data_IF_741951809646
#
_entry.id   IF_741951809646
#
_cell.length_a   1.000
_cell.length_b   1.000
_cell.length_c   1.000
_cell.angle_alpha   90.00
_cell.angle_beta   90.00
_cell.angle_gamma   90.00
#
_symmetry.space_group_name_H-M   'P 1'
#
loop_
_entity.id
_entity.type
_entity.pdbx_description
1 polymer ?
#
# COMPACT_ATOMS: atom_id res chain seq x y z
N UNK A 1 6.84 11.55 -33.83
CA UNK A 1 6.29 11.76 -32.53
C UNK A 1 7.35 12.31 -31.63
N UNK A 2 7.93 12.69 -31.54
CA UNK A 2 8.69 13.32 -29.99
C UNK A 2 8.38 12.57 -29.07
N UNK A 3 8.59 11.49 -28.59
CA UNK A 3 8.14 10.97 -27.03
C UNK A 3 8.86 12.18 -25.71
N UNK A 4 7.64 11.80 -24.84
CA UNK A 4 8.20 12.28 -23.65
C UNK A 4 9.41 11.38 -22.72
N UNK A 5 10.09 11.31 -22.29
CA UNK A 5 10.21 10.89 -21.37
C UNK A 5 10.21 10.89 -19.97
N UNK A 6 9.95 9.69 -19.03
CA UNK A 6 9.57 9.94 -17.59
C UNK A 6 10.39 8.46 -17.23
N UNK A 7 11.18 9.29 -16.20
CA UNK A 7 11.84 8.39 -14.98
C UNK A 7 10.50 8.63 -13.96
N UNK A 8 10.38 7.13 -13.37
CA UNK A 8 9.70 6.37 -12.51
C UNK A 8 10.77 6.15 -11.49
N UNK A 9 10.90 6.85 -10.11
CA UNK A 9 11.66 6.45 -8.89
C UNK A 9 11.09 5.92 -8.06
N UNK A 10 11.31 4.45 -7.35
CA UNK A 10 11.24 4.28 -6.16
C UNK A 10 12.53 3.43 -5.63
N UNK A 11 12.10 3.24 -4.00
CA UNK A 11 13.65 2.39 -3.45
C UNK A 11 13.09 1.21 -2.44
N UNK A 12 11.96 1.25 -1.89
CA UNK A 12 10.85 0.08 -1.31
C UNK A 12 10.26 -0.62 -1.72
N UNK A 13 9.72 -1.68 -1.03
CA UNK A 13 9.16 -2.84 -1.48
C UNK A 13 7.83 -2.38 -1.65
N UNK A 14 7.08 -1.35 -0.58
CA UNK A 14 5.99 -0.82 -0.89
C UNK A 14 5.67 0.15 -1.90
N UNK A 15 6.85 0.89 -2.27
CA UNK A 15 6.95 1.95 -3.49
C UNK A 15 6.60 0.94 -4.83
N UNK A 16 7.62 0.18 -4.89
CA UNK A 16 7.52 -0.63 -5.95
C UNK A 16 6.44 -1.51 -6.38
N UNK A 17 5.94 -2.03 -5.36
CA UNK A 17 4.56 -2.82 -5.76
C UNK A 17 3.45 -1.66 -6.23
N UNK A 18 3.77 -0.40 -5.37
CA UNK A 18 2.41 0.54 -6.16
C UNK A 18 3.15 1.33 -7.46
N UNK A 19 4.44 0.86 -7.86
CA UNK A 19 4.52 1.76 -9.20
C UNK A 19 4.82 0.85 -10.46
N UNK A 20 4.69 -0.29 -10.05
CA UNK A 20 5.18 -1.63 -11.13
C UNK A 20 3.68 -1.33 -12.24
N UNK A 21 2.33 -1.29 -11.53
CA UNK A 21 1.62 -1.24 -12.85
C UNK A 21 1.17 -0.04 -13.32
N UNK A 22 1.89 1.40 -12.64
CA UNK A 22 1.92 2.36 -13.27
C UNK A 22 3.21 2.46 -14.73
N UNK A 23 4.35 1.89 -14.10
CA UNK A 23 5.26 1.52 -15.20
C UNK A 23 4.89 0.79 -16.50
N UNK A 24 3.97 -0.11 -16.34
CA UNK A 24 3.43 -1.16 -17.67
C UNK A 24 2.17 -0.39 -18.11
N UNK A 25 1.65 0.76 -17.49
CA UNK A 25 0.69 1.77 -17.83
C UNK A 25 1.54 2.31 -19.08
N UNK A 26 3.11 3.44 -18.44
CA UNK A 26 3.55 3.92 -19.15
C UNK A 26 4.53 3.33 -20.71
N UNK A 27 4.64 1.91 -20.32
CA UNK A 27 5.09 1.15 -21.36
C UNK A 27 4.51 1.12 -22.68
N UNK A 28 3.08 0.72 -22.29
CA UNK A 28 2.11 0.48 -23.08
C UNK A 28 1.70 1.61 -24.43
N UNK A 29 2.41 2.91 -24.19
CA UNK A 29 2.03 4.60 -24.33
C UNK A 29 3.35 4.89 -25.58
N UNK A 30 2.81 4.65 -27.16
CA UNK A 30 3.52 4.91 -27.45
C UNK A 30 3.99 6.74 -27.88
N UNK A 31 3.44 7.47 -26.70
CA UNK A 31 3.98 9.10 -26.82
C UNK A 31 4.96 9.14 -25.86
N UNK A 32 5.35 8.03 -24.96
CA UNK A 32 6.01 7.55 -23.86
C UNK A 32 7.15 7.28 -23.96
N UNK A 33 8.61 7.59 -23.23
CA UNK A 33 9.90 6.98 -23.15
C UNK A 33 9.57 6.58 -21.87
N UNK A 34 9.17 5.46 -21.54
CA UNK A 34 9.42 4.65 -19.82
C UNK A 34 10.74 4.54 -19.51
N UNK A 35 11.58 5.02 -18.39
CA UNK A 35 12.89 4.45 -17.92
C UNK A 35 12.31 4.43 -16.40
N UNK A 36 12.90 3.39 -15.63
CA UNK A 36 12.81 2.95 -14.91
C UNK A 36 14.27 3.51 -13.57
N UNK A 37 14.11 3.77 -12.43
CA UNK A 37 15.29 4.50 -11.47
C UNK A 37 15.23 4.07 -10.35
N UNK A 38 15.95 2.29 -9.60
CA UNK A 38 15.46 1.78 -8.26
C UNK A 38 16.88 2.74 -7.58
N UNK A 39 16.27 3.19 -6.35
CA UNK A 39 17.73 3.57 -5.07
C UNK A 39 17.87 2.79 -4.67
N UNK A 40 17.25 1.25 -4.48
CA UNK A 40 17.10 0.11 -3.80
C UNK A 40 17.22 0.41 -2.90
N UNK A 41 16.92 0.90 -1.49
CA UNK A 41 17.41 0.76 -0.27
C UNK A 41 17.06 -0.15 0.78
N UNK A 42 16.30 -0.77 0.11
CA UNK A 42 16.12 -2.54 0.56
C UNK A 42 16.01 -3.35 -0.25
N UNK A 43 16.93 -3.79 -0.93
CA UNK A 43 17.59 -4.75 -1.83
C UNK A 43 16.51 -5.62 -2.57
N UNK A 44 16.82 -7.04 -1.66
CA UNK A 44 16.12 -8.00 -1.87
C UNK A 44 14.75 -8.02 -1.83
N UNK A 45 14.05 -7.37 -0.88
CA UNK A 45 12.50 -7.13 -0.88
C UNK A 45 12.00 -6.50 -2.30
N UNK A 46 12.68 -5.59 -2.67
CA UNK A 46 12.81 -4.94 -3.77
C UNK A 46 12.60 -5.82 -5.21
N UNK A 47 13.88 -6.62 -4.99
CA UNK A 47 13.98 -7.43 -6.46
C UNK A 47 12.55 -8.05 -6.60
N UNK A 48 12.54 -8.82 -5.43
CA UNK A 48 11.19 -9.74 -5.53
C UNK A 48 10.14 -8.80 -6.46
N UNK A 49 9.58 -8.12 -6.56
CA UNK A 49 8.53 -7.43 -6.68
C UNK A 49 9.11 -6.96 -8.39
N UNK A 50 10.85 -6.29 -8.41
CA UNK A 50 10.87 -6.13 -9.75
C UNK A 50 10.98 -7.14 -10.64
N UNK A 51 10.99 -8.51 -10.11
CA UNK A 51 10.73 -10.01 -11.26
C UNK A 51 9.14 -10.39 -11.57
N UNK A 52 8.67 -10.14 -10.03
CA UNK A 52 7.34 -10.48 -10.36
C UNK A 52 6.48 -9.35 -11.60
N UNK A 53 6.31 -8.79 -10.92
CA UNK A 53 6.43 -7.57 -12.39
C UNK A 53 6.99 -7.58 -13.72
N UNK A 54 7.98 -8.09 -14.21
CA UNK A 54 8.76 -8.40 -15.50
C UNK A 54 9.27 -6.97 -15.60
N UNK A 55 10.11 -6.07 -14.33
CA UNK A 55 10.08 -4.76 -14.31
C UNK A 55 11.98 -5.27 -14.44
N UNK A 56 12.71 -4.63 -15.24
CA UNK A 56 14.34 -4.30 -15.40
C UNK A 56 14.72 -2.94 -15.11
N UNK A 57 15.20 -2.16 -14.04
CA UNK A 57 15.35 -0.86 -14.01
C UNK A 57 16.12 -0.61 -15.01
N UNK A 58 15.69 0.39 -15.24
CA UNK A 58 17.63 1.28 -15.86
C UNK A 58 18.43 1.79 -15.22
N UNK A 59 18.20 2.06 -14.29
CA UNK A 59 19.26 2.69 -13.62
C UNK A 59 18.63 2.19 -11.88
N UNK A 60 19.81 2.27 -11.60
CA UNK A 60 20.13 1.35 -10.25
C UNK A 60 21.08 1.95 -9.07
N UNK A 61 20.77 3.18 -8.23
CA UNK A 61 21.55 3.69 -7.61
C UNK A 61 22.36 2.64 -6.19
N UNK A 62 21.62 1.56 -6.34
CA UNK A 62 22.21 0.94 -4.76
C UNK A 62 22.52 1.49 -4.17
N UNK A 63 22.17 2.19 -3.11
CA UNK A 63 22.56 3.52 -2.10
C UNK A 63 22.29 2.12 -0.67
N UNK A 64 21.88 1.11 -0.48
CA UNK A 64 21.45 0.31 0.44
C UNK A 64 22.89 0.15 1.62
N UNK A 65 23.26 1.01 2.93
CA UNK A 65 23.92 0.08 3.53
C UNK A 65 23.67 0.00 4.75
N UNK A 66 24.47 -0.63 6.05
CA UNK A 66 24.01 -1.05 7.16
C UNK A 66 23.83 0.16 8.24
N UNK A 67 22.86 0.50 8.99
CA UNK A 67 22.74 1.78 9.94
C UNK A 67 22.42 2.93 8.88
N UNK A 68 22.00 3.13 8.02
CA UNK A 68 22.10 4.70 7.21
C UNK A 68 21.01 5.14 7.96
N UNK A 69 21.84 6.49 8.43
CA UNK A 69 20.91 7.66 8.63
C UNK A 69 19.87 8.38 7.60
N UNK A 70 18.77 9.38 7.67
CA UNK A 70 18.07 10.15 6.91
C UNK A 70 18.51 11.38 5.87
N UNK A 71 20.41 11.61 6.29
CA UNK A 71 20.80 12.62 6.03
C UNK A 71 21.41 11.79 4.52
N UNK A 72 22.18 10.44 5.13
CA UNK A 72 22.65 9.40 4.39
C UNK A 72 22.11 9.05 3.02
N UNK A 73 20.95 9.18 3.15
CA UNK A 73 20.24 8.24 2.10
C UNK A 73 19.95 9.58 1.55
N UNK A 74 19.35 10.78 2.08
CA UNK A 74 18.91 11.69 1.06
C UNK A 74 20.20 12.39 0.09
N UNK A 75 21.23 12.22 0.87
CA UNK A 75 22.62 12.91 -0.09
C UNK A 75 22.62 12.15 -0.95
N UNK A 76 23.16 10.46 -0.60
CA UNK A 76 23.11 9.36 -2.29
C UNK A 76 22.29 9.60 -3.30
N UNK A 77 20.50 9.62 -2.63
CA UNK A 77 19.97 10.06 -3.37
C UNK A 77 19.81 11.04 -4.61
N UNK A 78 20.23 12.42 -3.72
CA UNK A 78 20.25 13.58 -4.53
C UNK A 78 21.70 13.72 -5.12
N UNK A 79 22.71 13.01 -5.10
CA UNK A 79 24.14 12.75 -5.94
C UNK A 79 23.49 11.58 -6.75
N UNK A 80 23.01 10.60 -6.81
CA UNK A 80 23.09 9.66 -7.99
C UNK A 80 22.20 9.87 -9.19
N UNK A 81 20.77 10.57 -8.61
CA UNK A 81 19.92 11.35 -9.79
C UNK A 81 20.28 12.19 -10.37
N UNK A 82 21.00 13.41 -9.36
CA UNK A 82 21.98 14.50 -10.65
C UNK A 82 22.89 13.81 -11.42
N UNK A 83 23.33 13.02 -11.67
CA UNK A 83 24.20 12.05 -12.36
C UNK A 83 23.27 11.65 -13.70
N UNK A 84 22.13 10.56 -13.20
CA UNK A 84 21.15 10.30 -14.02
C UNK A 84 20.10 11.02 -15.34
N UNK A 85 20.03 12.24 -14.33
CA UNK A 85 19.40 13.64 -14.71
C UNK A 85 20.21 14.38 -16.27
N UNK A 86 21.06 14.60 -15.65
CA UNK A 86 22.48 14.94 -16.65
C UNK A 86 22.33 14.42 -17.69
N UNK A 87 22.48 13.22 -18.04
CA UNK A 87 22.60 12.17 -18.76
C UNK A 87 21.15 12.16 -19.73
N UNK A 88 20.02 11.83 -18.89
CA UNK A 88 18.72 11.50 -19.31
C UNK A 88 18.02 12.20 -19.84
N UNK A 89 18.30 13.76 -18.90
CA UNK A 89 17.30 14.96 -19.30
C UNK A 89 16.01 14.72 -19.43
N UNK A 90 14.99 14.17 -18.56
CA UNK A 90 13.39 12.95 -18.44
C UNK A 90 12.87 14.39 -18.48
N UNK A 91 11.68 14.84 -18.98
CA UNK A 91 10.65 15.55 -18.83
C UNK A 91 10.09 15.61 -17.60
N UNK A 92 9.85 14.34 -17.82
CA UNK A 92 8.99 14.58 -15.87
C UNK A 92 9.44 13.06 -15.45
N UNK A 93 9.87 13.46 -13.96
CA UNK A 93 9.81 12.32 -13.08
C UNK A 93 8.48 12.01 -12.35
N UNK A 94 8.26 10.84 -11.91
CA UNK A 94 6.62 10.19 -11.01
C UNK A 94 7.94 9.92 -9.57
N UNK A 95 7.32 9.72 -8.46
CA UNK A 95 7.99 9.76 -7.43
C UNK A 95 6.34 9.22 -6.54
N UNK A 96 6.86 8.28 -5.65
CA UNK A 96 5.72 7.65 -4.59
C UNK A 96 5.10 8.07 -3.40
N UNK A 97 4.36 8.36 -2.68
CA UNK A 97 4.00 8.52 -1.16
C UNK A 97 4.89 9.60 -0.87
N UNK A 98 5.58 9.33 0.31
CA UNK A 98 6.14 9.69 1.63
C UNK A 98 7.83 9.26 1.64
N UNK A 99 8.45 8.41 1.57
CA UNK A 99 9.38 8.04 1.79
C UNK A 99 10.78 8.87 1.24
N UNK A 100 11.84 8.60 2.27
CA UNK A 100 12.81 9.83 2.07
C UNK A 100 13.71 9.63 0.23
N UNK A 101 13.24 8.50 -0.39
CA UNK A 101 13.42 8.59 -1.61
C UNK A 101 12.98 9.59 -2.17
N UNK A 102 11.25 9.47 -2.10
CA UNK A 102 10.37 10.35 -2.35
C UNK A 102 10.45 11.76 -2.75
N UNK A 103 10.73 11.99 -1.51
CA UNK A 103 11.05 13.75 -1.28
C UNK A 103 12.62 13.99 -2.13
N UNK A 104 13.73 13.24 -1.44
CA UNK A 104 15.07 13.25 -2.43
C UNK A 104 15.15 13.36 -3.87
N UNK A 105 14.09 12.47 -4.24
CA UNK A 105 13.89 12.61 -5.90
C UNK A 105 13.47 13.74 -6.49
N UNK A 106 12.36 14.42 -5.94
CA UNK A 106 11.65 15.88 -6.41
C UNK A 106 12.28 16.70 -5.85
N UNK A 107 13.21 16.63 -4.88
CA UNK A 107 14.24 17.75 -4.65
C UNK A 107 15.29 18.06 -6.05
N UNK A 108 15.52 16.52 -6.50
CA UNK A 108 16.77 16.53 -7.08
C UNK A 108 16.31 17.29 -8.82
N UNK A 109 15.21 16.50 -8.75
CA UNK A 109 14.49 17.31 -10.09
C UNK A 109 13.81 18.58 -9.96
N UNK A 110 13.46 19.30 -8.64
CA UNK A 110 13.60 20.05 -8.98
C UNK A 110 14.85 21.57 -8.97
N UNK A 111 16.19 20.62 -8.73
CA UNK A 111 17.45 21.70 -8.52
C UNK A 111 17.80 21.74 -10.71
N UNK A 112 16.86 20.79 -11.24
CA UNK A 112 17.72 20.26 -12.98
C UNK A 112 16.27 20.88 -13.63
N UNK A 113 15.18 21.76 -13.03
CA UNK A 113 14.35 21.98 -13.57
C UNK A 113 13.46 21.20 -14.25
N UNK A 114 13.35 19.73 -13.90
CA UNK A 114 12.48 19.04 -14.34
C UNK A 114 11.32 18.36 -13.53
N UNK A 115 9.90 18.34 -14.65
CA UNK A 115 9.02 18.38 -13.95
C UNK A 115 8.51 17.09 -12.73
N UNK A 116 7.20 17.07 -12.22
CA UNK A 116 7.63 15.93 -10.87
C UNK A 116 6.02 15.71 -10.82
N UNK A 117 5.42 14.48 -11.06
CA UNK A 117 4.35 14.11 -10.67
C UNK A 117 4.79 13.18 -9.17
N UNK A 118 3.79 13.31 -7.91
CA UNK A 118 3.86 13.06 -7.18
C UNK A 118 2.66 11.83 -7.14
N UNK A 119 2.78 10.30 -6.83
CA UNK A 119 1.80 9.48 -6.76
C UNK A 119 1.31 9.04 -5.04
N UNK A 120 0.27 8.90 -5.14
CA UNK A 120 -0.68 8.87 -3.87
C UNK A 120 -0.34 9.70 -2.75
N UNK A 121 -0.70 11.15 -3.54
CA UNK A 121 -0.43 12.41 -3.15
C UNK A 121 -1.38 12.79 -2.08
N UNK A 122 -1.01 14.09 -1.09
CA UNK A 122 -2.16 14.17 -0.61
C UNK A 122 -2.74 13.68 0.80
N UNK A 123 -2.24 13.07 1.46
CA UNK A 123 -2.13 11.88 2.34
C UNK A 123 -1.62 13.20 3.87
N UNK A 124 -2.45 13.59 4.99
CA UNK A 124 -2.01 14.13 5.85
C UNK A 124 -2.51 13.19 7.45
N UNK A 125 -1.27 14.19 8.21
CA UNK A 125 -2.02 13.88 9.50
C UNK A 125 -2.01 15.28 10.43
N UNK A 126 -1.44 16.29 9.69
CA UNK A 126 -1.14 16.62 10.30
C UNK A 126 0.09 17.51 11.47
N UNK A 127 0.37 16.53 11.48
CA UNK A 127 1.31 16.47 12.76
C UNK A 127 3.02 16.24 12.30
N UNK A 128 3.43 16.95 12.40
CA UNK A 128 5.13 16.43 11.40
C UNK A 128 5.99 16.07 11.69
N UNK A 129 5.50 15.55 13.43
CA UNK A 129 6.41 14.32 13.90
C UNK A 129 5.33 13.22 14.02
N UNK A 130 4.58 12.79 13.10
CA UNK A 130 4.01 11.53 12.84
C UNK A 130 3.17 11.39 11.95
N UNK A 131 3.29 10.71 11.21
CA UNK A 131 4.55 9.59 11.08
C UNK A 131 6.03 10.41 11.04
N UNK A 132 7.08 10.17 11.40
CA UNK A 132 8.54 10.89 11.38
C UNK A 132 9.31 9.40 10.63
N UNK A 133 9.78 10.25 9.34
CA UNK A 133 10.02 11.59 8.61
C UNK A 133 8.74 11.83 8.07
N UNK A 134 8.20 11.07 7.78
CA UNK A 134 7.00 10.73 6.15
C UNK A 134 6.01 11.76 6.13
N UNK A 135 5.52 12.37 7.59
CA UNK A 135 4.66 13.46 7.18
C UNK A 135 5.02 14.63 6.64
N UNK A 136 6.28 15.04 6.68
CA UNK A 136 7.04 16.45 6.32
C UNK A 136 7.73 15.90 4.40
N UNK A 137 7.86 14.78 4.39
CA UNK A 137 8.32 14.08 3.34
C UNK A 137 7.68 14.40 2.21
N UNK A 138 6.02 14.10 2.77
CA UNK A 138 4.77 14.01 1.58
C UNK A 138 4.57 15.77 1.19
N UNK A 139 4.73 16.65 2.63
CA UNK A 139 4.31 17.95 2.48
C UNK A 139 5.07 18.54 1.56
N UNK A 140 6.66 18.09 1.81
CA UNK A 140 7.70 18.97 1.19
C UNK A 140 7.57 18.46 -0.22
N UNK A 141 7.19 17.06 -0.66
CA UNK A 141 7.27 16.69 -2.33
C UNK A 141 5.83 17.59 -2.75
N UNK A 142 4.70 17.51 -1.90
CA UNK A 142 4.06 18.18 -2.58
C UNK A 142 3.79 19.34 -3.18
N UNK A 143 4.78 20.00 -2.00
CA UNK A 143 5.55 22.01 -2.68
C UNK A 143 6.34 21.87 -3.69
N UNK A 144 7.04 20.52 -3.84
CA UNK A 144 7.89 20.83 -5.68
C UNK A 144 7.27 20.08 -6.42
N UNK A 145 6.40 19.45 -6.37
CA UNK A 145 5.73 18.47 -7.35
C UNK A 145 4.43 19.76 -8.17
N UNK A 146 4.59 19.10 -9.78
CA UNK A 146 3.55 20.21 -10.71
C UNK A 146 2.45 19.46 -10.91
N UNK A 147 2.32 18.04 -10.72
CA UNK A 147 0.86 17.12 -10.59
C UNK A 147 1.11 16.30 -9.53
N UNK A 148 -0.55 15.82 -9.07
CA UNK A 148 -0.60 15.69 -7.80
C UNK A 148 -1.38 14.70 -8.01
N UNK A 149 -1.18 13.27 -8.23
CA UNK A 149 -2.21 12.19 -7.74
C UNK A 149 -3.06 11.41 -6.70
N UNK A 150 -3.86 11.96 -6.34
CA UNK A 150 -4.27 11.59 -5.09
C UNK A 150 -5.27 10.07 -4.97
N UNK A 151 -4.95 9.88 -4.07
CA UNK A 151 -6.12 8.69 -4.04
C UNK A 151 -7.32 8.52 -3.60
N UNK A 152 -7.62 10.00 -3.23
CA UNK A 152 -8.96 10.20 -2.64
C UNK A 152 -9.37 11.57 -2.80
N UNK A 153 -11.16 11.93 -2.59
CA UNK A 153 -11.52 12.91 -2.43
C UNK A 153 -10.90 14.13 -1.15
N UNK A 154 -10.85 12.98 0.33
CA UNK A 154 -9.90 13.92 1.50
C UNK A 154 -8.48 14.02 1.25
N UNK A 155 -7.59 13.48 0.15
CA UNK A 155 -6.42 13.93 -0.28
C UNK A 155 -6.57 15.29 -1.42
N UNK A 156 -7.45 15.29 -2.24
CA UNK A 156 -7.16 16.50 -2.99
C UNK A 156 -7.57 17.09 -1.84
N UNK A 157 -8.79 17.40 -1.00
CA UNK A 157 -9.24 18.38 -0.49
C UNK A 157 -8.30 18.89 0.48
N UNK A 158 -6.97 17.95 1.01
CA UNK A 158 -5.94 18.44 1.88
C UNK A 158 -4.93 19.06 0.84
N UNK A 159 -4.57 18.38 -0.08
CA UNK A 159 -3.55 19.50 -1.16
C UNK A 159 -4.14 21.01 -1.85
N UNK A 160 -5.34 20.82 -1.68
CA UNK A 160 -6.15 22.09 -2.08
C UNK A 160 -6.31 23.00 -1.04
N UNK A 161 -6.35 22.74 -0.04
CA UNK A 161 -6.19 23.34 1.92
C UNK A 161 -4.36 24.54 2.13
N UNK A 162 -3.77 23.46 0.87
CA UNK A 162 -2.19 23.69 1.29
C UNK A 162 -1.64 24.73 0.02
N UNK A 163 -2.97 25.26 -0.78
CA UNK A 163 -3.13 25.87 -2.01
C UNK A 163 -2.22 25.47 -3.22
N UNK A 164 -2.34 24.35 -3.70
CA UNK A 164 -2.11 23.27 -4.33
C UNK A 164 -3.68 23.58 -5.55
N UNK A 165 -3.20 24.41 -6.52
CA UNK A 165 -4.10 24.64 -7.74
C UNK A 165 -5.08 23.25 -7.97
N UNK A 166 -6.14 23.09 -8.70
CA UNK A 166 -7.30 22.36 -8.23
C UNK A 166 -6.91 21.52 -9.74
N UNK A 167 -6.61 22.64 -10.77
CA UNK A 167 -6.12 21.77 -12.34
C UNK A 167 -5.20 20.60 -12.36
N UNK A 168 -3.84 20.96 -11.20
CA UNK A 168 -2.91 20.08 -11.29
C UNK A 168 -3.23 18.65 -9.89
N UNK A 169 -4.30 18.79 -9.78
CA UNK A 169 -4.84 17.50 -8.57
C UNK A 169 -5.51 17.18 -9.22
N UNK A 170 -5.47 15.50 -9.28
CA UNK A 170 -6.30 14.36 -10.41
C UNK A 170 -6.63 13.45 -8.95
N UNK A 171 -7.81 13.06 -8.80
CA UNK A 171 -8.49 12.10 -7.97
C UNK A 171 -8.09 10.50 -9.18
N UNK A 172 -7.25 9.75 -8.89
CA UNK A 172 -7.02 8.68 -9.63
C UNK A 172 -7.47 7.30 -8.58
N UNK A 173 -7.43 7.14 -7.28
CA UNK A 173 -7.08 5.99 -6.89
C UNK A 173 -6.27 5.65 -6.61
N UNK A 174 -5.81 4.57 -5.53
CA UNK A 174 -4.57 4.05 -5.02
C UNK A 174 -4.37 3.19 -6.05
N UNK A 175 -2.88 3.03 -6.89
CA UNK A 175 -1.89 2.05 -7.55
C UNK A 175 -1.88 0.88 -7.33
N UNK A 176 -2.09 0.67 -5.34
CA UNK A 176 -1.83 -0.59 -4.86
C UNK A 176 -3.27 -1.60 -5.45
N UNK A 177 -4.45 -0.96 -5.59
CA UNK A 177 -5.30 -1.80 -6.23
C UNK A 177 -5.25 -2.00 -7.79
N UNK A 178 -4.56 -1.38 -8.40
CA UNK A 178 -4.30 -1.83 -10.01
C UNK A 178 -2.98 -2.92 -9.57
N UNK A 179 -2.55 -3.30 -8.41
CA UNK A 179 -1.06 -4.16 -8.30
C UNK A 179 -1.70 -5.74 -8.30
N UNK A 180 -2.99 -5.35 -7.77
CA UNK A 180 -4.01 -6.64 -7.12
C UNK A 180 -4.63 -7.44 -8.70
N UNK A 181 -4.42 -6.90 -9.67
CA UNK A 181 -4.58 -7.68 -10.83
C UNK A 181 -3.46 -8.32 -11.36
N UNK A 182 -2.53 -8.65 -10.93
CA UNK A 182 -1.15 -8.56 -11.34
C UNK A 182 -0.75 -10.07 -10.32
N UNK A 183 -1.52 -9.62 -9.24
CA UNK A 183 -0.84 -10.69 -7.85
C UNK A 183 -1.81 -11.90 -7.10
N UNK A 184 -3.08 -11.41 -7.50
CA UNK A 184 -4.40 -11.98 -7.00
C UNK A 184 -4.52 -13.14 -8.54
N UNK A 185 -4.51 -14.48 -8.43
CA UNK A 185 -4.77 -15.56 -9.74
C UNK A 185 -5.90 -16.88 -8.50
N UNK A 186 -6.71 -17.29 -9.90
CA UNK A 186 -7.65 -17.58 -9.01
C UNK A 186 -7.74 -18.93 -8.51
N UNK A 187 -6.80 -19.72 -8.98
CA UNK A 187 -6.54 -21.37 -8.82
C UNK A 187 -5.00 -21.13 -8.32
N UNK A 188 -4.18 -20.09 -7.45
CA UNK A 188 -3.26 -19.75 -6.84
C UNK A 188 -3.07 -20.79 -5.80
N UNK A 189 -1.81 -21.58 -6.03
CA UNK A 189 -0.93 -23.13 -5.51
C UNK A 189 0.40 -21.95 -4.64
N UNK A 190 0.03 -22.11 -3.39
CA UNK A 190 0.70 -21.30 -2.45
C UNK A 190 2.49 -22.15 -2.63
N UNK A 191 3.14 -21.08 -2.30
CA UNK A 191 4.47 -21.58 -2.21
C UNK A 191 4.91 -22.23 -0.39
N UNK A 192 4.34 -21.50 0.03
CA UNK A 192 4.24 -21.72 1.30
C UNK A 192 3.46 -22.75 2.09
N UNK A 193 4.09 -24.14 2.42
CA UNK A 193 3.39 -25.39 2.30
C UNK A 193 2.13 -25.46 2.94
N UNK A 194 2.52 -24.94 4.72
CA UNK A 194 1.49 -24.80 5.44
C UNK A 194 0.19 -24.28 4.78
N UNK A 195 0.38 -23.44 4.25
CA UNK A 195 -1.41 -22.93 3.15
C UNK A 195 -1.82 -23.48 2.75
N UNK A 196 -1.21 -24.70 1.99
CA UNK A 196 -1.63 -25.95 1.16
C UNK A 196 -2.85 -26.84 1.76
N UNK A 197 -2.47 -26.36 3.06
CA UNK A 197 -3.08 -27.88 4.45
C UNK A 197 -4.39 -26.91 5.10
N UNK A 198 -4.61 -25.80 4.54
CA UNK A 198 -5.66 -25.33 4.85
C UNK A 198 -7.18 -25.38 4.27
N UNK A 199 -8.32 -25.50 5.32
CA UNK A 199 -9.10 -25.71 4.91
C UNK A 199 -9.97 -24.69 4.05
N UNK A 200 -9.29 -24.41 2.85
CA UNK A 200 -10.59 -23.31 2.76
C UNK A 200 -11.85 -23.07 2.18
N UNK A 201 -12.90 -24.45 2.30
CA UNK A 201 -13.97 -24.16 2.00
C UNK A 201 -14.62 -24.02 3.81
N UNK A 202 -13.87 -23.87 4.70
CA UNK A 202 -14.15 -23.37 6.14
C UNK A 202 -14.20 -21.83 6.23
N UNK A 203 -14.66 -20.84 6.92
CA UNK A 203 -14.61 -19.61 6.87
C UNK A 203 -13.05 -18.95 7.66
N UNK A 204 -11.78 -18.61 6.58
CA UNK A 204 -10.17 -18.64 7.24
C UNK A 204 -10.71 -17.40 7.37
N UNK A 205 -10.05 -16.77 8.51
CA UNK A 205 -9.60 -15.49 8.95
C UNK A 205 -7.96 -14.70 8.81
N UNK A 206 -7.92 -14.20 7.93
CA UNK A 206 -6.52 -13.94 8.06
C UNK A 206 -6.39 -12.87 9.11
N UNK A 207 -5.08 -12.67 9.78
CA UNK A 207 -4.83 -12.05 10.61
C UNK A 207 -3.45 -11.57 10.67
N UNK A 208 -3.18 -10.13 10.60
CA UNK A 208 -2.17 -9.28 11.55
C UNK A 208 -2.12 -8.39 11.97
N UNK A 209 -1.24 -8.32 13.28
CA UNK A 209 -1.30 -7.22 14.13
C UNK A 209 0.12 -6.92 14.68
N UNK A 210 0.81 -5.75 14.26
CA UNK A 210 2.19 -5.77 14.58
C UNK A 210 2.69 -4.06 15.22
N UNK A 211 1.58 -3.23 15.11
CA UNK A 211 1.63 -2.03 15.66
C UNK A 211 2.41 -1.69 17.07
N UNK A 212 3.30 -0.81 17.13
CA UNK A 212 3.62 -0.33 18.78
C UNK A 212 2.61 -0.01 19.74
N UNK A 213 1.49 0.57 19.37
CA UNK A 213 0.75 0.85 20.17
C UNK A 213 -0.33 -0.75 20.49
N UNK A 214 -0.17 -1.41 20.00
CA UNK A 214 -0.70 -2.74 20.41
C UNK A 214 0.06 -3.56 21.21
N UNK A 215 1.13 -3.23 21.36
CA UNK A 215 2.48 -3.54 21.96
C UNK A 215 2.12 -3.92 23.77
N UNK A 216 2.62 -5.23 24.28
CA UNK A 216 1.82 -5.61 25.61
C UNK A 216 0.19 -5.98 25.33
N UNK A 217 -0.28 -5.82 26.27
CA UNK A 217 -1.15 -5.85 26.42
C UNK A 217 -2.28 -6.24 25.83
N UNK A 218 -2.15 -4.96 24.44
CA UNK A 218 -2.84 -4.90 22.98
C UNK A 218 -2.67 -6.60 22.48
N UNK A 219 -1.60 -7.25 21.95
CA UNK A 219 -1.13 -8.03 21.22
C UNK A 219 -2.67 -9.32 22.41
N UNK A 220 -1.60 -9.24 23.89
CA UNK A 220 -2.07 -10.55 24.37
C UNK A 220 -4.06 -10.19 24.53
N UNK A 221 -4.77 -8.95 24.50
CA UNK A 221 -6.23 -8.98 24.76
C UNK A 221 -6.77 -9.88 22.95
N UNK A 222 -5.78 -9.60 21.93
CA UNK A 222 -5.91 -9.80 20.67
C UNK A 222 -6.02 -11.33 20.55
N UNK A 223 -4.48 -12.01 20.73
CA UNK A 223 -4.59 -13.60 21.27
C UNK A 223 -5.71 -13.97 21.90
N UNK A 224 -6.17 -13.41 22.85
CA UNK A 224 -7.33 -14.33 24.01
C UNK A 224 -8.54 -14.29 23.36
N UNK A 225 -8.93 -13.19 21.94
CA UNK A 225 -10.07 -12.58 21.40
C UNK A 225 -10.47 -13.89 20.16
N UNK A 226 -9.14 -14.13 19.89
CA UNK A 226 -8.44 -15.01 18.58
C UNK A 226 -8.78 -16.38 18.96
N UNK A 227 -8.25 -16.68 20.22
CA UNK A 227 -8.59 -18.22 20.90
C UNK A 227 -10.06 -18.03 20.90
N UNK A 228 -10.97 -17.13 21.35
CA UNK A 228 -12.21 -17.49 22.07
C UNK A 228 -13.35 -17.62 20.37
N UNK A 229 -12.82 -16.94 19.43
CA UNK A 229 -13.62 -16.79 18.31
C UNK A 229 -13.64 -17.97 17.52
N UNK A 230 -12.21 -18.82 17.50
CA UNK A 230 -11.89 -20.28 16.86
C UNK A 230 -12.95 -21.12 18.14
N UNK A 231 -12.71 -21.09 19.27
CA UNK A 231 -13.50 -21.99 20.31
C UNK A 231 -14.97 -21.80 20.03
N UNK A 232 -15.31 -20.69 19.55
CA UNK A 232 -16.99 -20.76 19.64
C UNK A 232 -17.78 -20.61 18.22
N UNK A 233 -16.71 -21.43 17.06
CA UNK A 233 -17.26 -21.30 15.90
C UNK A 233 -15.76 -22.47 15.74
N UNK A 234 -16.65 -24.02 15.28
CA UNK A 234 -16.12 -24.94 14.82
C UNK A 234 -15.79 -24.95 13.13
N UNK A 235 -16.08 -24.13 12.89
CA UNK A 235 -16.35 -24.01 11.06
C UNK A 235 -14.92 -22.93 10.86
N UNK A 236 -14.73 -22.35 11.80
CA UNK A 236 -13.58 -21.24 11.57
C UNK A 236 -11.97 -21.94 11.71
N UNK A 237 -11.02 -21.27 10.48
CA UNK A 237 -9.82 -21.41 10.69
C UNK A 237 -9.31 -19.88 10.69
N UNK A 238 -8.00 -19.66 11.24
CA UNK A 238 -7.31 -18.22 11.63
C UNK A 238 -5.85 -18.78 10.98
N UNK A 239 -5.47 -17.96 10.20
CA UNK A 239 -3.61 -17.45 9.69
C UNK A 239 -3.41 -16.13 9.94
N UNK A 240 -2.68 -16.34 11.05
CA UNK A 240 -1.91 -14.95 11.85
C UNK A 240 -0.75 -15.12 11.12
N UNK A 241 -0.34 -14.06 10.19
CA UNK A 241 1.08 -13.70 9.58
C UNK A 241 1.44 -13.17 10.90
N UNK A 242 2.67 -13.20 11.13
CA UNK A 242 3.08 -13.42 12.88
C UNK A 242 4.54 -12.55 12.37
N UNK A 243 4.27 -11.17 12.82
CA UNK A 243 5.43 -10.11 12.58
C UNK A 243 6.47 -10.89 13.94
N UNK A 244 8.29 -10.58 12.75
CA UNK A 244 9.11 -11.44 13.20
C UNK A 244 9.77 -10.58 14.58
N UNK A 245 9.57 -9.32 15.03
CA UNK A 245 9.78 -8.44 16.26
C UNK A 245 9.22 -9.74 17.46
N UNK A 246 10.44 -10.17 18.04
CA UNK A 246 10.61 -10.26 19.33
C UNK A 246 8.88 -10.19 20.25
N UNK A 247 9.04 -9.05 20.78
CA UNK A 247 7.96 -7.89 21.52
C UNK A 247 6.52 -8.74 20.99
N UNK A 248 6.09 -9.16 19.51
CA UNK A 248 5.77 -9.41 19.42
C UNK A 248 5.29 -11.37 18.97
N UNK A 249 5.94 -11.93 18.53
CA UNK A 249 6.39 -12.74 17.87
C UNK A 249 6.38 -14.03 19.21
N UNK A 250 6.58 -13.57 20.21
CA UNK A 250 6.81 -14.47 21.83
C UNK A 250 5.45 -14.71 22.23
N UNK A 251 4.96 -13.31 22.35
CA UNK A 251 3.42 -13.33 23.05
C UNK A 251 2.25 -13.85 22.05
N UNK A 252 2.31 -14.24 20.92
CA UNK A 252 1.51 -15.08 19.86
C UNK A 252 1.62 -16.06 19.83
N UNK A 253 3.21 -17.00 20.01
CA UNK A 253 3.61 -18.18 19.87
C UNK A 253 3.16 -18.94 21.38
N UNK A 254 3.87 -18.12 22.27
CA UNK A 254 2.95 -18.12 23.46
C UNK A 254 1.34 -18.69 24.22
N UNK A 255 0.51 -17.56 23.37
CA UNK A 255 -0.95 -17.99 23.37
C UNK A 255 -1.61 -18.31 22.78
N UNK A 256 -0.95 -18.87 21.80
CA UNK A 256 -1.84 -19.43 20.52
C UNK A 256 -0.71 -20.43 19.44
N UNK A 257 0.40 -21.01 20.14
CA UNK A 257 1.21 -21.82 19.21
C UNK A 257 0.57 -23.32 19.56
N UNK A 258 -0.43 -23.50 20.44
CA UNK A 258 -0.53 -25.28 20.76
C UNK A 258 -1.85 -25.38 20.42
N UNK A 259 -2.59 -24.47 19.39
CA UNK A 259 -4.16 -24.26 19.06
C UNK A 259 -4.23 -24.99 16.97
N UNK A 260 -4.93 -25.83 17.60
CA UNK A 260 -5.23 -26.93 16.18
C UNK A 260 -5.33 -26.21 15.01
N UNK A 261 -6.59 -24.95 14.92
CA UNK A 261 -7.41 -24.19 14.17
C UNK A 261 -6.62 -22.97 13.49
N UNK A 262 -5.54 -22.77 14.71
CA UNK A 262 -5.02 -21.23 14.51
C UNK A 262 -3.03 -21.82 13.92
N UNK A 263 -2.98 -21.17 12.89
CA UNK A 263 -1.95 -21.45 12.13
C UNK A 263 -1.01 -20.11 11.97
N UNK A 264 -0.32 -20.36 13.01
CA UNK A 264 1.21 -19.14 13.09
C UNK A 264 1.92 -19.52 12.00
N UNK A 265 2.08 -18.23 10.73
CA UNK A 265 2.99 -18.08 9.62
C UNK A 265 3.74 -17.16 10.21
N UNK A 266 5.07 -17.13 8.96
CA UNK A 266 6.41 -15.79 9.18
C UNK A 266 5.09 -14.98 7.80
N UNK A 267 5.19 -13.49 8.03
CA UNK A 267 4.75 -12.83 6.99
C UNK A 267 5.28 -13.31 5.68
N UNK A 268 4.41 -13.40 4.78
CA UNK A 268 4.62 -13.81 3.37
C UNK A 268 4.73 -12.57 2.81
N UNK A 269 5.58 -13.03 1.14
CA UNK A 269 5.26 -12.26 0.33
C UNK A 269 4.28 -11.29 -0.07
N UNK A 270 4.06 -10.49 -0.89
CA UNK A 270 3.31 -10.03 -1.62
C UNK A 270 1.83 -10.60 -2.20
N UNK A 271 2.31 -11.37 -3.25
CA UNK A 271 1.26 -12.16 -4.11
C UNK A 271 1.32 -13.33 -3.05
N UNK A 272 1.68 -14.13 -2.13
CA UNK A 272 0.55 -14.69 -1.58
C UNK A 272 0.31 -14.54 -0.47
N UNK A 273 0.57 -12.69 -0.07
CA UNK A 273 -0.30 -11.59 0.80
C UNK A 273 -1.75 -11.82 0.41
N UNK A 274 -1.65 -11.42 -0.71
CA UNK A 274 -3.21 -11.14 -1.72
C UNK A 274 -3.62 -12.41 -2.11
N UNK A 275 -3.34 -13.09 -2.38
CA UNK A 275 -4.02 -14.69 -2.44
C UNK A 275 -4.47 -15.35 -1.58
N UNK A 276 -3.92 -14.90 -0.14
CA UNK A 276 -4.26 -15.59 1.37
C UNK A 276 -5.39 -14.78 1.26
N UNK A 277 -5.33 -13.43 1.13
CA UNK A 277 -6.37 -12.22 1.60
C UNK A 277 -7.85 -12.83 0.56
N UNK A 278 -7.38 -13.04 -0.67
CA UNK A 278 -8.49 -13.14 -1.64
C UNK A 278 -9.25 -14.84 -1.43
N UNK A 279 -8.63 -15.63 -0.37
CA UNK A 279 -9.48 -16.91 -0.12
C UNK A 279 -9.62 -17.36 1.12
N UNK A 280 -9.37 -15.83 1.82
CA UNK A 280 -10.43 -15.78 3.31
C UNK A 280 -11.26 -15.41 3.17
N UNK A 281 -12.25 -15.62 3.94
CA UNK A 281 -13.90 -14.67 4.60
C UNK A 281 -13.53 -13.58 4.93
N UNK A 282 -12.51 -13.23 5.64
CA UNK A 282 -12.27 -11.84 6.31
C UNK A 282 -11.28 -11.58 6.92
N UNK A 283 -10.66 -10.29 7.48
CA UNK A 283 -9.43 -10.08 7.32
C UNK A 283 -9.62 -9.43 8.69
N UNK A 284 -8.60 -9.36 9.73
CA UNK A 284 -8.87 -8.70 11.12
C UNK A 284 -7.00 -7.72 10.89
N UNK A 285 -7.19 -6.91 10.93
CA UNK A 285 -5.81 -6.01 10.48
C UNK A 285 -5.52 -4.92 11.40
N UNK A 286 -4.24 -4.77 12.06
CA UNK A 286 -3.51 -3.03 12.17
C UNK A 286 -2.72 -2.22 10.82
N UNK A 287 -2.95 -2.93 10.09
CA UNK A 287 -1.86 -1.89 8.85
C UNK A 287 -2.60 -1.16 8.03
N UNK A 288 -2.41 -0.32 7.77
CA UNK A 288 -3.33 0.51 6.24
C UNK A 288 -3.34 -0.05 5.50
N UNK A 289 -2.44 -0.56 4.82
CA UNK A 289 -2.41 -1.05 3.57
C UNK A 289 -3.90 -2.28 3.39
N UNK A 290 -3.65 -3.07 4.16
CA UNK A 290 -4.96 -3.80 4.06
C UNK A 290 -6.34 -3.37 4.07
N UNK A 291 -6.51 -2.48 4.99
CA UNK A 291 -7.31 -1.89 5.08
C UNK A 291 -7.81 -1.24 3.53
N UNK A 292 -6.86 -0.64 2.62
CA UNK A 292 -7.06 -0.74 1.70
C UNK A 292 -7.30 -2.18 0.50
N UNK A 293 -6.46 -3.14 0.41
CA UNK A 293 -6.40 -3.95 -0.21
C UNK A 293 -7.94 -4.80 -0.12
N UNK A 294 -8.03 -5.33 1.43
CA UNK A 294 -9.08 -6.47 1.48
C UNK A 294 -10.28 -6.14 0.97
N UNK A 295 -10.85 -4.97 1.17
CA UNK A 295 -12.11 -4.43 0.59
C UNK A 295 -12.27 -4.23 -0.93
N UNK A 296 -11.09 -4.05 -1.63
CA UNK A 296 -11.28 -4.18 -3.09
C UNK A 296 -11.49 -6.29 -3.49
N UNK A 297 -11.14 -6.95 -2.50
CA UNK A 297 -11.33 -8.36 -2.69
C UNK A 297 -12.66 -9.02 -2.42
N UNK A 298 -13.42 -7.79 -1.57
CA UNK A 298 -14.50 -7.88 -1.38
C UNK A 298 -14.72 -8.54 0.33
N UNK A 299 -13.36 -8.89 0.76
CA UNK A 299 -13.49 -9.00 2.29
C UNK A 299 -13.27 -7.90 3.33
N UNK A 300 -14.76 -8.21 4.07
CA UNK A 300 -14.73 -7.48 5.35
C UNK A 300 -13.48 -7.10 6.47
N UNK A 301 -12.96 -6.39 6.68
CA UNK A 301 -11.93 -5.69 7.93
C UNK A 301 -12.15 -5.36 9.00
N UNK A 302 -11.71 -5.93 9.98
CA UNK A 302 -12.08 -5.78 11.54
C UNK A 302 -10.58 -4.88 11.77
N UNK A 303 -10.43 -3.59 12.41
CA UNK A 303 -9.28 -3.02 12.58
C UNK A 303 -9.67 -3.05 13.82
N UNK A 304 -8.08 -3.81 14.27
CA UNK A 304 -7.31 -3.52 15.36
C UNK A 304 -6.71 -2.54 15.85
N UNK A 305 -7.12 -1.35 15.99
CA UNK A 305 -7.02 -0.40 16.42
C UNK A 305 -8.33 1.00 16.62
N UNK A 306 -7.99 2.02 17.71
CA UNK A 306 -8.68 2.58 18.20
C UNK A 306 -9.05 4.20 16.91
N UNK A 307 -8.10 4.16 16.48
CA UNK A 307 -8.23 5.23 15.25
C UNK A 307 -7.59 4.62 13.88
N UNK A 308 -7.64 5.32 12.90
CA UNK A 308 -7.27 5.26 11.62
C UNK A 308 -6.85 6.31 11.10
N UNK A 309 -5.55 5.96 10.06
CA UNK A 309 -5.57 7.07 8.99
C UNK A 309 -6.17 7.03 7.75
N UNK A 310 -7.30 6.11 7.42
CA UNK A 310 -8.18 5.55 6.57
C UNK A 310 -9.37 5.30 6.55
N UNK A 311 -9.95 7.06 7.38
CA UNK A 311 -11.34 7.24 7.22
C UNK A 311 -12.50 7.27 5.87
N UNK A 312 -12.03 7.36 5.13
CA UNK A 312 -12.94 6.93 3.93
C UNK A 312 -13.45 5.18 3.90
N UNK A 313 -12.76 4.65 4.56
CA UNK A 313 -12.97 3.04 4.51
C UNK A 313 -14.21 3.04 5.69
N UNK A 314 -13.77 3.82 6.70
CA UNK A 314 -14.69 3.47 8.15
C UNK A 314 -16.26 4.02 7.59
N UNK A 315 -16.28 5.39 6.66
CA UNK A 315 -17.49 5.76 6.41
C UNK A 315 -17.95 5.12 4.86
N UNK A 316 -17.43 4.63 4.07
CA UNK A 316 -17.54 3.55 3.34
C UNK A 316 -18.36 2.12 3.74
N UNK A 317 -17.87 2.17 4.95
CA UNK A 317 -18.29 0.76 5.55
C UNK A 317 -17.59 -0.45 5.12
N UNK A 318 -16.47 -0.35 4.66
CA UNK A 318 -15.33 -1.71 4.09
C UNK A 318 -14.84 -2.08 5.45
N UNK A 319 -14.44 -1.08 6.02
CA UNK A 319 -13.75 -1.67 7.52
C UNK A 319 -14.69 -1.40 8.79
N UNK A 320 -14.23 -1.51 9.65
CA UNK A 320 -14.79 -1.79 10.86
C UNK A 320 -13.73 -1.10 12.08
N UNK A 321 -13.73 -0.13 12.79
CA UNK A 321 -12.52 -0.26 14.06
C UNK A 321 -13.48 -1.33 15.03
N UNK A 322 -12.57 -2.16 15.50
CA UNK A 322 -12.96 -2.60 17.03
C UNK A 322 -12.05 -2.14 18.06
N UNK A 323 -10.50 -1.95 17.73
CA UNK A 323 -9.66 -1.75 18.84
C UNK A 323 -9.01 -3.03 19.15
N UNK A 324 -8.59 -3.10 20.86
CA UNK A 324 -8.05 -4.13 21.16
C UNK A 324 -8.59 -4.79 22.38
N UNK A 325 -9.87 -4.37 22.34
CA UNK A 325 -11.07 -4.65 23.68
C UNK A 325 -11.49 -6.21 22.90
N UNK A 326 -11.03 -7.60 23.91
CA UNK A 326 -11.46 -8.77 23.92
C UNK A 326 -13.21 -9.05 23.37
N UNK A 327 -13.99 -8.42 23.81
CA UNK A 327 -15.18 -8.38 24.26
C UNK A 327 -16.19 -7.86 22.72
N UNK A 328 -15.29 -6.70 22.49
CA UNK A 328 -15.68 -6.19 21.07
C UNK A 328 -14.98 -6.83 19.94
N UNK A 329 -13.69 -7.36 20.05
CA UNK A 329 -13.10 -8.18 19.05
C UNK A 329 -14.06 -9.34 18.30
N UNK A 330 -14.59 -10.16 19.63
CA UNK A 330 -15.21 -11.20 19.47
C UNK A 330 -17.21 -10.85 19.05
N UNK A 331 -17.45 -10.27 19.68
CA UNK A 331 -18.46 -9.70 19.27
C UNK A 331 -18.42 -9.06 17.94
N UNK A 332 -18.16 -8.38 16.86
CA UNK A 332 -17.70 -7.79 16.00
C UNK A 332 -17.29 -9.16 14.81
N UNK A 333 -16.63 -10.06 15.47
CA UNK A 333 -16.15 -11.16 14.20
C UNK A 333 -17.17 -12.14 14.01
N UNK A 334 -18.11 -12.44 15.58
CA UNK A 334 -19.20 -13.12 15.57
C UNK A 334 -20.25 -12.43 14.94
N UNK A 335 -20.75 -11.21 14.82
CA UNK A 335 -21.10 -11.04 14.39
C UNK A 335 -21.21 -11.14 12.31
N UNK A 336 -20.02 -11.15 11.65
CA UNK A 336 -20.14 -11.05 11.08
C UNK A 336 -19.40 -12.48 10.10
N UNK A 337 -19.05 -13.77 11.21
CA UNK A 337 -19.97 -14.93 11.27
C UNK A 337 -20.69 -15.71 10.77
N UNK A 338 -22.01 -14.79 11.76
CA UNK A 338 -23.01 -15.64 11.88
C UNK A 338 -24.46 -14.62 11.41
N UNK A 339 -24.22 -13.58 10.92
CA UNK A 339 -25.43 -12.70 10.36
C UNK A 339 -24.84 -12.19 8.90
N UNK A 340 -25.06 -12.62 7.83
CA UNK A 340 -24.88 -12.79 6.64
C UNK A 340 -25.25 -11.16 5.92
N UNK A 341 -26.67 -10.62 5.96
CA UNK A 341 -26.38 -9.59 6.03
C UNK A 341 -25.34 -8.09 6.42
N UNK A 342 -24.88 -8.50 7.63
CA UNK A 342 -24.11 -7.85 8.16
C UNK A 342 -22.83 -7.91 7.08
N UNK A 343 -22.18 -9.23 6.74
CA UNK A 343 -21.35 -10.29 6.19
C UNK A 343 -20.99 -9.31 4.88
N UNK A 344 -22.81 -8.88 4.08
CA UNK A 344 -22.74 -8.82 2.38
C UNK A 344 -22.60 -7.21 2.46
N UNK A 345 -23.05 -6.46 3.67
CA UNK A 345 -22.96 -5.13 3.42
C UNK A 345 -21.51 -4.64 3.90
N UNK A 346 -20.62 -5.18 4.59
CA UNK A 346 -19.37 -4.33 4.18
C UNK A 346 -18.83 -5.38 2.69
N UNK A 347 -18.92 -6.47 2.57
CA UNK A 347 -18.03 -6.89 1.50
C UNK A 347 -18.58 -6.46 0.01
N UNK A 348 -19.70 -5.99 0.20
CA UNK A 348 -20.17 -5.35 -0.40
C UNK A 348 -20.63 -4.19 -1.09
N UNK A 349 -19.84 -3.03 0.11
CA UNK A 349 -19.70 -1.80 0.28
C UNK A 349 -18.12 -1.26 -0.78
N UNK A 350 -18.38 -0.07 -1.41
CA UNK A 350 -17.44 0.13 -2.66
C UNK A 350 -16.27 0.86 -1.91
N UNK A 351 -15.13 -0.19 -2.20
CA UNK A 351 -13.80 0.67 -1.80
C UNK A 351 -13.17 1.81 -1.99
N UNK A 352 -13.24 2.86 -1.36
CA UNK A 352 -12.93 4.33 -1.43
C UNK A 352 -11.49 4.43 -2.30
N UNK A 353 -10.85 3.38 -2.28
CA UNK A 353 -9.40 3.70 -2.67
C UNK A 353 -8.92 3.27 -4.10
N UNK A 354 -10.33 2.86 -4.71
CA UNK A 354 -10.28 2.67 -6.24
C UNK A 354 -10.93 1.49 -7.17
N UNK A 355 -10.48 1.41 -7.91
CA UNK A 355 -11.51 0.83 -8.69
C UNK A 355 -10.50 -0.35 -9.97
N UNK A 356 -8.92 -0.41 -9.83
CA UNK A 356 -7.93 -0.78 -10.32
C UNK A 356 -7.94 0.07 -11.72
N UNK A 357 -7.84 1.08 -11.89
CA UNK A 357 -7.65 1.52 -13.21
C UNK A 357 -6.50 2.69 -12.71
N UNK A 358 -6.00 3.11 -11.17
CA UNK A 358 -5.76 4.72 -10.98
C UNK A 358 -3.83 4.66 -12.08
N UNK A 359 -3.57 3.43 -12.26
CA UNK A 359 -2.50 3.84 -12.93
C UNK A 359 -2.69 4.45 -14.86
N UNK A 360 -3.82 3.95 -15.40
CA UNK A 360 -4.51 4.56 -16.42
C UNK A 360 -4.98 5.97 -16.41
N UNK A 361 -5.31 6.63 -15.02
CA UNK A 361 -5.34 7.93 -15.00
C UNK A 361 -4.72 8.43 -15.12
N UNK A 362 -3.30 8.11 -14.05
CA UNK A 362 -1.96 8.64 -14.12
C UNK A 362 -1.39 8.95 -15.33
N UNK A 363 -1.18 8.05 -16.35
CA UNK A 363 -0.84 8.17 -17.23
C UNK A 363 -1.54 9.42 -18.26
N UNK A 364 -3.06 9.30 -18.53
CA UNK A 364 -3.93 9.97 -19.53
C UNK A 364 -3.83 11.86 -18.97
N UNK A 365 -3.92 11.88 -17.25
CA UNK A 365 -3.34 13.16 -16.58
C UNK A 365 -2.24 13.55 -17.58
N UNK A 366 -1.04 12.49 -17.39
CA UNK A 366 0.60 13.20 -17.82
C UNK A 366 0.31 13.53 -19.24
N UNK A 367 -0.26 12.80 -20.09
CA UNK A 367 -0.55 13.10 -22.02
C UNK A 367 -1.68 14.25 -21.76
N UNK A 368 -2.30 14.45 -21.26
CA UNK A 368 -3.26 15.62 -20.93
C UNK A 368 -2.17 16.84 -20.82
N UNK A 369 -1.17 16.89 -19.58
CA UNK A 369 -0.33 17.86 -18.99
C UNK A 369 0.20 18.28 -20.49
N UNK A 370 1.02 17.42 -21.16
CA UNK A 370 2.17 17.74 -22.17
C UNK A 370 0.61 18.05 -23.68
N UNK A 371 -0.03 17.99 -24.14
CA UNK A 371 -1.06 18.19 -24.97
C UNK A 371 -1.25 17.42 -25.74
N UNK A 372 -0.54 15.64 -25.56
CA UNK A 372 -0.50 14.81 -26.27
C UNK A 372 -1.82 14.16 -26.39
N UNK A 373 -2.68 14.54 -25.57
CA UNK A 373 -4.47 13.74 -25.84
C UNK A 373 -5.52 15.10 -25.70
N UNK A 374 -6.60 14.90 -26.27
CA UNK A 374 -7.37 15.86 -26.12
C UNK A 374 -8.48 15.47 -25.16
N UNK A 375 -7.91 13.93 -24.80
CA UNK A 375 -9.28 13.44 -23.59
C UNK A 375 -9.52 13.55 -22.39
N UNK A 376 -10.37 14.46 -21.98
CA UNK A 376 -10.63 14.61 -20.35
C UNK A 376 -10.49 13.40 -19.47
N UNK A 377 -9.55 13.55 -17.99
CA UNK A 377 -9.08 12.23 -17.36
C UNK A 377 -10.24 12.15 -16.76
N UNK A 378 -10.71 11.13 -16.53
CA UNK A 378 -11.87 10.22 -15.69
C UNK A 378 -11.53 9.83 -13.93
N UNK A 379 -11.64 11.01 -13.52
CA UNK A 379 -11.27 10.94 -12.38
C UNK A 379 -12.04 9.43 -11.53
N UNK A 380 -11.13 9.23 -10.62
CA UNK A 380 -12.15 8.40 -9.69
C UNK A 380 -13.15 8.81 -8.70
N UNK A 381 -14.76 8.18 -9.26
CA UNK A 381 -15.48 8.79 -8.56
C UNK A 381 -16.23 7.98 -7.40
N UNK A 382 -16.30 7.88 -6.31
CA UNK A 382 -16.80 7.30 -5.26
C UNK A 382 -18.19 7.16 -5.55
#
# INVERSE_FOLDING_TARGET
VIKKKIITIFGTRPEAIKMAPLVKELERREEIESKVCVTAQHREMLDQVLELFDITPDFDLNIMKTKQSLTGITNKVLEGLDEVFKEEKPDMILVHGDTTTTFAGALAAFYQQIRVGHVEAGLRTFNKYFPFPEEMNRKLTGSLADLHFAPTKGSKDNLFREGINESDIYITGNTVIDAMKHTVEKDYVFETEELNNIDFNKKVIMITAHRRENWGQGIENICEALNNIVEQNPDVELVYLVHLNPVVKDVVFEKLGDKERIHLLSPLDTKETHNLMNKSFMVMTDSGGLQEEAPHLGKPVLVLRDVTERPEAVEAGTVKLVGTNVETIIREANKLLQDENSYNRMSKAINPYGDGIASKRIVNAILKYYELTDHEVDEFKR
#
